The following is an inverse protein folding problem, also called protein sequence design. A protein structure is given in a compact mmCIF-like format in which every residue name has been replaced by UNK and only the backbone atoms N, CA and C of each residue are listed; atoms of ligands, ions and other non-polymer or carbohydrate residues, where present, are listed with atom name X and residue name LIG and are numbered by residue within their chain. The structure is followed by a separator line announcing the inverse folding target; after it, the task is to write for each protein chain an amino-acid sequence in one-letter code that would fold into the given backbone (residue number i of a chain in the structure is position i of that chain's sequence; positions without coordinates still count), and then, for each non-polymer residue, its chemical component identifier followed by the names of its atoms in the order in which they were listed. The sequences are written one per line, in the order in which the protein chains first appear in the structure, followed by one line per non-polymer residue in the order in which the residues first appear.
data_IF_009887501381
#
_entry.id   IF_009887501381
#
_cell.length_a   1.000
_cell.length_b   1.000
_cell.length_c   1.000
_cell.angle_alpha   90.00
_cell.angle_beta   90.00
_cell.angle_gamma   90.00
#
_symmetry.space_group_name_H-M   'P 1'
#
loop_
_entity.id
_entity.type
_entity.pdbx_description
1 polymer ?
#
# COMPACT_ATOMS: atom_id res chain seq x y z
N UNK A 1 19.78 22.64 1.47
CA UNK A 1 21.08 22.92 2.12
C UNK A 1 20.07 23.62 3.69
N UNK A 2 19.03 24.70 4.47
CA UNK A 2 18.50 24.58 5.10
C UNK A 2 17.37 23.96 4.78
N UNK A 3 16.76 23.09 4.02
CA UNK A 3 15.84 21.95 4.24
C UNK A 3 16.47 20.81 4.96
N UNK A 4 17.83 20.30 4.74
CA UNK A 4 18.72 19.24 5.56
C UNK A 4 19.26 19.28 6.79
N UNK A 5 19.45 21.27 6.90
CA UNK A 5 20.93 21.25 7.91
C UNK A 5 21.90 20.97 7.55
N UNK A 6 22.01 20.72 6.28
CA UNK A 6 23.86 20.19 5.90
C UNK A 6 23.67 20.41 4.44
N UNK A 7 24.93 20.87 4.56
CA UNK A 7 25.72 21.53 2.96
C UNK A 7 26.88 20.65 2.38
N UNK A 8 27.43 20.05 2.00
CA UNK A 8 28.30 18.99 1.62
C UNK A 8 28.75 18.19 2.58
N UNK A 9 27.84 17.40 3.02
CA UNK A 9 28.18 16.82 4.65
C UNK A 9 28.38 17.30 5.65
N UNK A 10 28.56 18.81 5.69
CA UNK A 10 28.39 19.82 7.42
C UNK A 10 27.52 20.23 7.48
N UNK A 11 27.32 20.09 8.90
CA UNK A 11 26.16 21.07 9.57
C UNK A 11 26.34 22.78 8.97
N UNK A 12 25.09 22.93 8.66
CA UNK A 12 24.92 24.19 8.21
C UNK A 12 24.01 24.72 9.64
N UNK A 13 24.61 25.95 10.32
CA UNK A 13 24.19 26.54 11.55
C UNK A 13 23.13 27.84 11.32
N UNK A 14 23.70 28.63 10.53
CA UNK A 14 22.67 29.79 9.79
C UNK A 14 22.73 29.95 8.33
N UNK A 15 21.64 30.70 8.27
CA UNK A 15 21.22 30.85 6.91
C UNK A 15 20.53 31.99 6.70
N UNK A 16 21.58 32.95 6.02
CA UNK A 16 20.91 34.61 5.87
C UNK A 16 21.01 35.32 7.30
N UNK A 17 21.99 34.90 7.96
CA UNK A 17 21.89 35.39 9.86
C UNK A 17 20.59 34.87 10.56
N UNK A 18 19.97 34.13 9.79
CA UNK A 18 18.76 33.16 11.41
C UNK A 18 19.31 31.50 11.62
N UNK A 19 19.38 31.54 13.01
CA UNK A 19 20.10 30.36 13.31
C UNK A 19 18.59 29.01 11.94
N UNK A 20 19.80 27.87 11.83
CA UNK A 20 19.06 26.54 10.99
C UNK A 20 18.82 25.99 12.46
N UNK A 21 17.45 25.30 12.32
CA UNK A 21 17.38 24.02 13.46
C UNK A 21 18.40 22.77 13.29
N UNK A 22 18.11 22.23 14.17
CA UNK A 22 19.08 21.14 13.79
C UNK A 22 18.20 20.05 13.26
N UNK A 23 19.00 19.29 12.13
CA UNK A 23 18.28 18.69 10.59
C UNK A 23 17.62 19.26 9.42
N UNK A 24 17.80 20.89 9.99
CA UNK A 24 17.17 21.67 8.95
C UNK A 24 15.77 22.25 9.29
N UNK A 25 14.62 22.66 8.38
CA UNK A 25 13.44 22.72 8.40
C UNK A 25 12.65 21.45 8.42
N UNK A 26 13.39 20.25 7.71
CA UNK A 26 12.06 18.93 7.73
C UNK A 26 12.97 18.24 9.05
N UNK A 27 14.16 18.52 10.18
CA UNK A 27 13.93 18.03 11.36
C UNK A 27 13.00 18.73 12.20
N UNK A 28 12.87 20.07 12.22
CA UNK A 28 11.85 21.11 12.84
C UNK A 28 10.90 20.38 12.69
N UNK A 29 9.69 20.14 11.72
CA UNK A 29 8.84 19.74 10.75
C UNK A 29 8.51 18.27 11.74
N UNK A 30 9.46 17.66 11.92
CA UNK A 30 9.00 16.03 12.49
C UNK A 30 9.09 16.62 14.25
N UNK A 31 9.53 17.61 14.74
CA UNK A 31 9.41 17.49 15.65
C UNK A 31 7.94 18.19 16.17
N UNK A 32 7.74 19.04 15.55
CA UNK A 32 6.49 19.57 15.55
C UNK A 32 5.33 18.97 15.39
N UNK A 33 5.21 18.13 14.43
CA UNK A 33 4.62 17.59 13.67
C UNK A 33 4.99 15.62 13.40
N UNK A 34 5.08 14.61 14.23
CA UNK A 34 5.18 13.48 14.51
C UNK A 34 4.65 12.72 13.20
N UNK A 35 5.74 12.32 12.33
CA UNK A 35 4.93 10.54 10.89
C UNK A 35 4.67 10.21 11.88
N UNK A 36 3.23 9.87 10.75
CA UNK A 36 2.74 8.56 11.46
C UNK A 36 4.14 7.11 10.96
N UNK A 37 3.78 6.51 12.24
CA UNK A 37 4.26 4.86 11.85
C UNK A 37 3.58 4.18 11.96
N UNK A 38 3.75 3.54 10.15
CA UNK A 38 2.47 2.72 9.48
C UNK A 38 2.95 1.50 8.98
N UNK A 39 4.49 1.33 9.55
CA UNK A 39 5.63 0.53 9.18
C UNK A 39 4.65 -1.33 9.99
N UNK A 40 4.24 -1.81 10.90
CA UNK A 40 3.65 -2.55 11.37
C UNK A 40 2.28 -2.70 10.90
N UNK A 41 1.42 -2.02 10.55
CA UNK A 41 0.44 -2.06 9.45
C UNK A 41 0.51 -2.59 8.00
N UNK A 42 1.84 -2.34 7.43
CA UNK A 42 2.13 -2.56 6.06
C UNK A 42 3.12 -3.88 6.15
N UNK A 43 3.70 -3.87 7.40
CA UNK A 43 4.23 -5.57 7.52
C UNK A 43 3.09 -6.93 7.81
N UNK A 44 1.84 -6.51 8.41
CA UNK A 44 0.72 -7.40 8.96
C UNK A 44 -0.07 -7.31 7.59
N UNK A 45 -0.33 -6.46 6.71
CA UNK A 45 -1.08 -6.80 5.13
C UNK A 45 -0.13 -7.10 4.51
N UNK A 46 0.83 -6.91 4.25
CA UNK A 46 2.00 -7.96 3.09
C UNK A 46 1.94 -9.22 3.46
N UNK A 47 1.74 -9.51 5.43
CA UNK A 47 2.00 -11.02 5.75
C UNK A 47 0.35 -11.87 5.78
N UNK A 48 -0.57 -10.83 5.46
CA UNK A 48 -2.16 -11.55 5.52
C UNK A 48 -2.35 -12.04 3.88
N UNK A 49 -2.04 -10.76 2.99
CA UNK A 49 -1.80 -11.09 1.35
C UNK A 49 -1.25 -12.23 1.14
N UNK A 50 -0.02 -12.58 1.53
CA UNK A 50 0.93 -13.74 1.36
C UNK A 50 -0.05 -14.99 1.86
N UNK A 51 -0.32 -14.83 2.58
CA UNK A 51 -0.48 -16.33 3.60
C UNK A 51 -1.99 -16.70 3.09
N UNK A 52 -2.61 -15.65 3.04
CA UNK A 52 -4.16 -15.64 1.95
C UNK A 52 -4.09 -16.22 0.34
N UNK A 53 -2.90 -16.02 -0.37
CA UNK A 53 -2.77 -17.35 -1.34
C UNK A 53 -2.59 -18.58 -0.78
N UNK A 54 -2.28 -18.66 -0.13
CA UNK A 54 -1.66 -20.05 0.53
C UNK A 54 -2.51 -21.03 0.94
N UNK A 55 -3.73 -20.48 1.01
CA UNK A 55 -5.59 -21.03 1.14
C UNK A 55 -5.96 -22.19 0.51
N UNK A 56 -6.35 -23.23 0.85
CA UNK A 56 -6.58 -23.79 -0.42
C UNK A 56 -8.02 -23.61 -1.01
N UNK A 57 -8.70 -22.92 -0.30
CA UNK A 57 -9.88 -22.18 -1.17
C UNK A 57 -9.06 -21.25 -2.11
N UNK A 58 -8.40 -20.49 -2.08
CA UNK A 58 -7.59 -19.33 -2.91
C UNK A 58 -6.80 -19.96 -3.77
N UNK A 59 -6.26 -21.34 -4.15
CA UNK A 59 -5.67 -21.66 -4.54
C UNK A 59 -6.53 -22.51 -5.43
N UNK A 60 -7.96 -23.06 -5.02
CA UNK A 60 -9.04 -23.62 -5.97
C UNK A 60 -9.82 -23.11 -6.53
N UNK A 61 -9.50 -21.76 -5.86
CA UNK A 61 -10.78 -20.41 -6.60
C UNK A 61 -9.58 -19.98 -8.00
N UNK A 62 -8.26 -20.06 -7.81
CA UNK A 62 -7.07 -19.45 -8.50
C UNK A 62 -7.14 -20.44 -9.94
N UNK A 63 -7.07 -22.01 -9.63
CA UNK A 63 -6.98 -22.94 -10.72
C UNK A 63 -8.29 -23.06 -11.42
N UNK A 64 -9.22 -22.87 -11.07
CA UNK A 64 -10.89 -22.62 -11.82
C UNK A 64 -10.69 -21.71 -12.68
N UNK A 65 -10.10 -20.18 -12.44
CA UNK A 65 -10.07 -18.77 -12.62
C UNK A 65 -9.44 -19.26 -14.13
N UNK A 66 -8.09 -19.74 -13.83
CA UNK A 66 -6.90 -20.04 -14.87
C UNK A 66 -7.56 -20.72 -15.92
N UNK A 67 -8.38 -22.33 -15.54
CA UNK A 67 -9.40 -22.58 -16.58
C UNK A 67 -10.03 -22.20 -17.50
N UNK A 68 -10.65 -21.29 -16.87
CA UNK A 68 -11.71 -20.44 -17.08
C UNK A 68 -11.19 -19.29 -18.38
N UNK A 69 -10.02 -18.86 -18.19
CA UNK A 69 -9.38 -18.14 -18.70
C UNK A 69 -8.38 -18.55 -20.47
N UNK A 70 -8.34 -19.88 -19.64
CA UNK A 70 -7.52 -20.84 -21.02
C UNK A 70 -8.89 -21.64 -22.42
N UNK A 71 -10.39 -21.67 -21.62
CA UNK A 71 -11.35 -21.90 -22.51
C UNK A 71 -11.48 -20.34 -23.28
N UNK A 72 -11.13 -19.35 -22.71
CA UNK A 72 -11.56 -17.97 -23.64
C UNK A 72 -9.74 -17.62 -24.47
N UNK A 73 -9.30 -18.51 -24.27
CA UNK A 73 -7.70 -18.64 -25.23
C UNK A 73 -6.19 -17.97 -24.59
N UNK A 74 -6.69 -17.56 -23.30
CA UNK A 74 -5.70 -17.24 -22.58
C UNK A 74 -5.02 -18.07 -21.78
N UNK A 75 -3.64 -17.89 -21.95
CA UNK A 75 -2.80 -19.32 -21.44
C UNK A 75 -2.29 -18.19 -20.39
N UNK A 76 -2.66 -18.38 -18.55
CA UNK A 76 -2.23 -17.56 -17.46
C UNK A 76 -2.67 -18.45 -16.42
N UNK A 77 -1.58 -18.73 -15.25
CA UNK A 77 -1.85 -19.46 -13.99
C UNK A 77 -1.86 -18.88 -13.05
N UNK A 78 -1.67 -17.65 -13.40
CA UNK A 78 -2.14 -16.55 -12.14
C UNK A 78 -2.55 -15.24 -12.59
N UNK A 79 -3.34 -14.44 -11.80
CA UNK A 79 -3.99 -13.05 -12.23
C UNK A 79 -2.72 -12.01 -12.21
N UNK A 80 -1.47 -12.79 -12.18
CA UNK A 80 -0.65 -11.57 -12.10
C UNK A 80 0.10 -11.79 -13.62
N UNK A 81 -0.06 -13.13 -14.08
CA UNK A 81 0.41 -13.50 -15.20
C UNK A 81 -1.08 -12.60 -16.45
N UNK A 82 -2.04 -12.60 -16.08
CA UNK A 82 -2.94 -11.80 -17.00
C UNK A 82 -2.66 -10.38 -17.32
N UNK A 83 -1.69 -9.73 -15.98
CA UNK A 83 -1.45 -8.08 -16.01
C UNK A 83 -0.38 -8.25 -17.25
N UNK A 84 0.66 -9.06 -17.84
CA UNK A 84 1.33 -9.15 -18.69
C UNK A 84 0.66 -9.65 -20.19
N UNK A 85 -0.48 -9.78 -20.01
CA UNK A 85 -1.18 -9.82 -21.76
C UNK A 85 -1.47 -8.84 -22.07
N UNK A 86 -0.82 -7.26 -22.17
CA UNK A 86 -1.21 -6.35 -22.52
C UNK A 86 0.20 -5.43 -22.16
N UNK A 87 0.55 -4.35 -22.45
CA UNK A 87 0.96 -3.43 -22.57
C UNK A 87 1.24 -2.30 -21.85
N UNK A 88 1.36 -2.32 -20.57
CA UNK A 88 1.39 -1.28 -19.46
C UNK A 88 1.43 0.18 -20.06
N UNK A 89 2.70 0.40 -20.90
CA UNK A 89 3.28 1.35 -21.23
C UNK A 89 2.50 1.78 -22.92
N UNK A 90 1.90 1.38 -22.93
CA UNK A 90 0.78 1.80 -24.14
C UNK A 90 -0.38 3.13 -23.61
N UNK A 91 -0.12 4.31 -24.71
CA UNK A 91 -0.89 5.56 -25.00
C UNK A 91 -2.31 5.24 -25.34
N UNK A 92 -2.82 4.36 -25.19
CA UNK A 92 -4.24 3.98 -25.86
C UNK A 92 -4.45 2.58 -25.79
N UNK A 93 -6.16 2.38 -25.34
CA UNK A 93 -6.63 0.97 -25.18
C UNK A 93 -6.93 0.64 -26.23
N UNK A 94 -6.33 -0.34 -26.74
CA UNK A 94 -6.77 -1.76 -27.56
C UNK A 94 -7.87 -2.36 -27.38
N UNK A 95 -8.02 -2.83 -28.50
CA UNK A 95 -9.42 -3.96 -28.75
C UNK A 95 -8.92 -5.54 -27.80
N UNK A 96 -7.65 -5.61 -28.12
CA UNK A 96 -7.15 -6.62 -27.52
C UNK A 96 -6.93 -6.36 -25.74
N UNK A 97 -6.56 -5.36 -25.78
CA UNK A 97 -6.69 -5.28 -23.97
C UNK A 97 -7.87 -5.06 -23.41
N UNK A 98 -9.07 -4.62 -24.27
CA UNK A 98 -10.69 -4.38 -23.60
C UNK A 98 -10.85 -5.88 -23.64
N UNK A 99 -10.79 -6.77 -24.75
CA UNK A 99 -11.12 -7.78 -24.62
C UNK A 99 -10.68 -8.82 -23.67
N UNK A 100 -9.53 -8.89 -23.27
CA UNK A 100 -8.59 -9.46 -21.74
C UNK A 100 -9.05 -8.97 -20.55
N UNK A 101 -9.24 -7.63 -20.68
CA UNK A 101 -10.22 -7.41 -19.60
C UNK A 101 -11.27 -7.93 -18.74
N UNK A 102 -12.23 -8.28 -20.30
CA UNK A 102 -13.53 -8.09 -20.18
C UNK A 102 -13.47 -10.18 -19.93
N UNK A 103 -13.00 -10.53 -20.31
CA UNK A 103 -12.51 -12.12 -20.26
C UNK A 103 -12.01 -12.09 -18.26
N UNK A 104 -11.51 -11.46 -18.17
CA UNK A 104 -10.60 -11.88 -16.71
C UNK A 104 -12.14 -11.23 -15.64
N UNK A 105 -12.47 -10.07 -16.31
CA UNK A 105 -13.63 -9.86 -15.09
C UNK A 105 -14.83 -11.06 -15.37
N UNK A 106 -15.31 -11.19 -16.27
CA UNK A 106 -16.17 -12.22 -16.05
C UNK A 106 -15.72 -13.75 -15.31
N UNK A 107 -14.38 -14.36 -16.16
CA UNK A 107 -13.74 -15.53 -15.07
C UNK A 107 -13.68 -14.88 -13.70
N UNK A 108 -13.33 -14.20 -13.38
CA UNK A 108 -13.38 -13.67 -11.92
C UNK A 108 -14.42 -13.45 -11.18
N UNK A 109 -15.71 -13.34 -11.90
CA UNK A 109 -17.14 -13.68 -11.10
C UNK A 109 -17.53 -14.81 -11.42
N UNK A 110 -17.07 -15.46 -12.26
CA UNK A 110 -17.54 -16.74 -12.76
C UNK A 110 -17.46 -17.82 -11.01
N UNK A 111 -16.01 -17.87 -11.06
CA UNK A 111 -15.00 -18.61 -10.03
C UNK A 111 -15.58 -17.67 -8.81
N UNK A 112 -15.90 -16.87 -8.20
CA UNK A 112 -15.98 -16.35 -7.28
C UNK A 112 -14.72 -15.56 -6.43
N UNK A 113 -13.70 -15.85 -7.78
CA UNK A 113 -12.29 -15.54 -6.91
C UNK A 113 -12.39 -14.30 -5.85
N UNK A 114 -12.30 -13.33 -6.26
CA UNK A 114 -12.41 -12.31 -5.15
C UNK A 114 -12.99 -12.29 -4.03
N UNK A 115 -13.91 -12.56 -3.84
CA UNK A 115 -15.24 -12.75 -2.64
C UNK A 115 -14.30 -13.75 -2.19
N UNK A 116 -13.92 -14.91 -2.34
CA UNK A 116 -13.41 -15.86 -1.68
C UNK A 116 -12.21 -15.79 -1.02
N UNK A 117 -11.42 -14.75 -2.00
CA UNK A 117 -9.92 -14.21 -1.55
C UNK A 117 -9.96 -13.47 -0.60
N UNK A 118 -11.03 -12.29 -0.84
CA UNK A 118 -11.11 -11.08 0.18
C UNK A 118 -11.63 -12.13 1.99
N UNK A 119 -12.10 -12.87 1.54
CA UNK A 119 -12.88 -13.77 3.11
C UNK A 119 -11.66 -14.22 3.52
N UNK A 120 -10.61 -14.72 2.62
CA UNK A 120 -9.52 -15.36 3.37
C UNK A 120 -8.31 -14.27 3.86
N UNK A 121 -8.64 -13.78 3.57
CA UNK A 121 -7.31 -12.45 3.66
C UNK A 121 -8.05 -11.71 5.03
N UNK A 122 -9.22 -11.52 4.72
CA UNK A 122 -9.84 -10.86 6.06
C UNK A 122 -10.10 -11.83 7.20
N UNK A 123 -10.15 -12.89 6.93
CA UNK A 123 -9.47 -13.92 8.06
C UNK A 123 -8.40 -14.02 9.17
N UNK A 124 -7.46 -13.95 8.06
CA UNK A 124 -6.26 -14.15 8.51
C UNK A 124 -6.31 -12.31 8.97
N UNK A 125 -6.55 -11.46 8.84
CA UNK A 125 -5.86 -10.18 9.42
C UNK A 125 -6.98 -9.65 10.23
N UNK A 126 -8.29 -10.15 10.61
CA UNK A 126 -8.50 -10.03 12.00
C UNK A 126 -7.83 -11.00 12.99
N UNK A 127 -7.51 -12.39 12.64
CA UNK A 127 -6.47 -12.47 13.48
C UNK A 127 -5.22 -12.22 13.90
N UNK A 128 -4.24 -11.43 12.93
CA UNK A 128 -3.12 -10.48 13.17
C UNK A 128 -3.77 -9.40 13.93
N UNK A 129 -4.55 -8.59 13.57
CA UNK A 129 -5.03 -7.28 14.27
C UNK A 129 -4.89 -7.75 15.64
N UNK A 130 -6.06 -8.95 15.82
CA UNK A 130 -6.15 -9.55 17.59
C UNK A 130 -4.89 -9.53 18.21
N UNK A 131 -3.68 -10.07 17.08
CA UNK A 131 -2.83 -10.68 18.64
C UNK A 131 -1.71 -9.13 18.13
N UNK A 132 -1.92 -7.78 17.93
CA UNK A 132 -0.96 -7.07 17.63
C UNK A 132 -2.00 -5.59 18.26
N UNK A 133 -2.93 -5.89 18.70
CA UNK A 133 -4.10 -4.96 18.96
C UNK A 133 -3.37 -3.51 19.69
N UNK A 134 -2.83 -4.35 20.72
CA UNK A 134 -1.84 -2.73 21.44
C UNK A 134 -1.26 -2.46 20.80
N UNK A 135 -0.31 -2.69 19.95
CA UNK A 135 0.69 -2.27 19.43
C UNK A 135 -0.03 -1.04 18.29
N UNK A 136 -1.10 -1.73 17.55
CA UNK A 136 -1.70 -1.27 16.68
C UNK A 136 -2.64 0.17 16.97
N UNK A 137 -3.01 0.04 18.30
CA UNK A 137 -3.81 1.25 18.94
C UNK A 137 -2.73 2.03 19.19
N UNK A 138 -1.85 2.06 19.73
CA UNK A 138 -0.27 2.82 19.60
C UNK A 138 0.03 3.83 18.41
N UNK A 139 0.39 3.06 17.56
CA UNK A 139 0.30 3.55 16.16
C UNK A 139 -0.71 4.60 15.83
N UNK A 140 -1.85 4.01 16.11
CA UNK A 140 -3.14 5.10 15.74
C UNK A 140 -3.29 6.16 17.27
N UNK A 141 -3.26 6.46 17.87
CA UNK A 141 -2.72 7.01 18.62
C UNK A 141 -1.62 7.88 18.00
N UNK A 142 -1.08 7.76 17.96
CA UNK A 142 0.88 8.79 17.60
C UNK A 142 0.25 9.28 16.42
N UNK A 143 -0.75 8.54 15.44
CA UNK A 143 -1.18 9.40 14.02
C UNK A 143 -2.15 10.31 14.63
N UNK A 144 -3.12 10.04 14.98
CA UNK A 144 -4.27 11.18 15.76
C UNK A 144 -3.43 12.50 16.04
N UNK A 145 -2.41 11.99 17.18
CA UNK A 145 -1.49 13.20 17.69
C UNK A 145 -0.98 13.89 16.66
N UNK A 146 0.13 13.39 15.69
CA UNK A 146 0.46 14.10 14.34
C UNK A 146 -0.62 15.09 13.87
N UNK A 147 -1.82 14.37 13.42
CA UNK A 147 -2.44 15.18 12.55
C UNK A 147 -3.39 16.19 13.54
N UNK A 148 -3.23 16.26 14.65
CA UNK A 148 -3.88 17.09 15.65
C UNK A 148 -2.42 18.41 15.83
N UNK A 149 -1.37 17.90 15.72
CA UNK A 149 0.01 18.57 15.38
C UNK A 149 -0.21 19.75 14.01
N UNK A 150 -0.30 18.87 13.38
CA UNK A 150 -0.29 19.66 12.41
C UNK A 150 -1.66 20.40 11.61
N UNK A 151 -2.58 20.68 12.28
CA UNK A 151 -3.69 21.36 12.42
C UNK A 151 -3.35 22.36 12.85
N UNK A 152 -3.09 22.44 14.17
CA UNK A 152 -2.46 23.38 14.99
C UNK A 152 -0.92 24.76 14.56
N UNK A 153 -0.25 24.05 13.57
CA UNK A 153 0.96 24.55 13.09
C UNK A 153 0.13 25.53 11.81
N UNK A 154 -0.99 24.83 10.94
CA UNK A 154 -1.15 25.35 9.98
C UNK A 154 -2.46 26.55 10.18
N UNK A 155 -3.02 26.27 11.46
CA UNK A 155 -3.77 27.44 11.85
C UNK A 155 -2.69 28.75 12.40
N UNK A 156 -1.77 28.71 12.99
CA UNK A 156 -0.72 29.31 13.42
C UNK A 156 -0.28 30.56 12.28
N UNK A 157 -0.44 29.55 10.85
CA UNK A 157 0.92 30.45 10.11
C UNK A 157 -0.30 31.07 9.23
N UNK A 158 -1.50 31.58 9.44
CA UNK A 158 -2.08 31.93 8.63
C UNK A 158 -2.83 33.84 9.73
#
# INVERSE_FOLDING_TARGET
TALKGKQNGRAVQALEGKPVPEGGCIGESRRQVPSPDITLAEELSGQSFTASQETPEVKASMAAWSACMKERGYQVATVWDAANLTDPASSSISDAERKTALAEIDCKQKTDLVAIWFKAERKIQETLIAKHQDALDKARANTVAGLTAARQVTATTR
#
